data_IF_144063542556
#
_entry.id   IF_144063542556
#
_cell.length_a   1.000
_cell.length_b   1.000
_cell.length_c   1.000
_cell.angle_alpha   90.00
_cell.angle_beta   90.00
_cell.angle_gamma   90.00
#
_symmetry.space_group_name_H-M   'P 1'
#
loop_
_entity.id
_entity.type
_entity.pdbx_description
1 polymer ?
#
# COMPACT_ATOMS: atom_id res chain seq x y z
N UNK A 1 -8.59 -22.38 -59.45
CA UNK A 1 -8.50 -20.98 -58.74
C UNK A 1 -7.48 -21.36 -57.59
N UNK A 2 -6.59 -20.08 -57.82
CA UNK A 2 -5.00 -20.06 -56.54
C UNK A 2 -5.95 -19.23 -55.34
N UNK A 3 -5.83 -19.73 -54.20
CA UNK A 3 -5.77 -18.86 -52.86
C UNK A 3 -4.45 -19.19 -51.86
N UNK A 4 -3.38 -17.89 -52.42
CA UNK A 4 -2.52 -17.36 -51.47
C UNK A 4 -1.98 -18.28 -50.96
N UNK A 5 -0.15 -17.98 -50.37
CA UNK A 5 0.20 -18.64 -49.83
C UNK A 5 0.78 -17.75 -48.51
N UNK A 6 0.25 -17.99 -47.60
CA UNK A 6 0.46 -17.00 -46.22
C UNK A 6 1.97 -17.57 -45.43
N UNK A 7 2.79 -16.52 -45.61
CA UNK A 7 4.06 -15.99 -45.31
C UNK A 7 3.87 -15.61 -43.49
N UNK A 8 3.67 -16.80 -42.66
CA UNK A 8 4.00 -16.16 -41.22
C UNK A 8 5.21 -16.25 -40.66
N UNK A 9 6.12 -15.69 -40.65
CA UNK A 9 7.19 -15.88 -40.27
C UNK A 9 7.79 -16.23 -38.90
N UNK A 10 8.38 -17.57 -38.32
CA UNK A 10 8.50 -18.01 -37.18
C UNK A 10 9.73 -17.24 -36.96
N UNK A 11 9.33 -16.40 -35.62
CA UNK A 11 10.43 -15.80 -34.60
C UNK A 11 10.90 -16.03 -33.36
N UNK A 12 11.08 -17.32 -33.41
CA UNK A 12 11.57 -17.74 -31.72
C UNK A 12 12.54 -16.61 -31.18
N UNK A 13 12.94 -16.79 -30.24
CA UNK A 13 13.60 -15.55 -29.16
C UNK A 13 13.62 -14.71 -28.41
N UNK A 14 13.91 -14.23 -26.97
CA UNK A 14 14.44 -15.23 -25.96
C UNK A 14 13.68 -14.26 -24.85
N UNK A 15 13.18 -15.38 -24.10
CA UNK A 15 13.43 -14.84 -22.75
C UNK A 15 15.22 -14.77 -22.28
N UNK A 16 15.52 -13.43 -21.89
CA UNK A 16 16.79 -13.76 -20.63
C UNK A 16 16.72 -12.78 -19.53
N UNK A 17 16.17 -13.41 -18.44
CA UNK A 17 15.89 -12.95 -16.98
C UNK A 17 17.25 -11.56 -16.40
N UNK A 18 16.56 -10.76 -16.22
CA UNK A 18 17.61 -10.15 -14.88
C UNK A 18 16.35 -9.67 -13.53
N UNK A 19 16.83 -11.00 -13.03
CA UNK A 19 15.64 -10.81 -11.87
C UNK A 19 16.59 -10.19 -10.55
N UNK A 20 15.78 -8.88 -10.75
CA UNK A 20 16.37 -7.99 -9.62
C UNK A 20 15.51 -8.87 -8.53
N UNK A 21 15.79 -9.22 -7.01
CA UNK A 21 15.37 -9.39 -5.97
C UNK A 21 14.42 -8.60 -5.42
N UNK A 22 12.98 -8.74 -6.03
CA UNK A 22 11.99 -8.02 -4.79
C UNK A 22 12.10 -8.99 -3.91
N UNK A 23 13.09 -8.15 -3.13
CA UNK A 23 12.72 -8.45 -1.52
C UNK A 23 11.39 -7.42 -1.31
N UNK A 24 10.17 -7.92 -2.08
CA UNK A 24 9.14 -7.59 -1.20
C UNK A 24 8.88 -7.87 -0.06
N UNK A 25 9.59 -7.68 1.16
CA UNK A 25 9.79 -8.19 2.16
C UNK A 25 8.80 -8.48 2.87
N UNK A 26 9.13 -10.01 3.24
CA UNK A 26 8.01 -10.85 3.76
C UNK A 26 7.35 -9.88 5.09
N UNK A 27 5.68 -9.91 5.00
CA UNK A 27 5.47 -9.27 5.83
C UNK A 27 3.93 -10.27 6.01
N UNK A 28 4.61 -11.42 6.51
CA UNK A 28 3.03 -12.35 6.97
C UNK A 28 3.52 -13.03 8.12
N UNK A 29 4.67 -12.16 8.94
CA UNK A 29 4.31 -12.31 10.35
C UNK A 29 3.26 -11.39 10.52
N UNK A 30 2.38 -11.37 11.30
CA UNK A 30 1.05 -10.31 11.77
C UNK A 30 1.66 -10.14 12.93
N UNK A 31 0.81 -8.38 13.24
CA UNK A 31 1.23 -7.42 13.98
C UNK A 31 1.27 -7.88 15.35
N UNK A 32 2.58 -7.56 16.14
CA UNK A 32 2.49 -7.59 17.74
C UNK A 32 1.16 -7.66 18.47
N UNK A 33 1.12 -8.57 19.32
CA UNK A 33 -0.44 -8.32 20.54
C UNK A 33 0.27 -7.28 20.71
N UNK A 34 -1.14 -5.92 20.75
CA UNK A 34 -0.86 -4.71 21.18
C UNK A 34 -0.21 -3.94 20.47
N UNK A 35 -0.04 -4.02 19.15
CA UNK A 35 0.71 -2.82 18.08
C UNK A 35 -0.46 -1.88 18.27
N UNK A 36 0.10 -0.78 18.20
CA UNK A 36 -0.65 0.68 17.71
C UNK A 36 -0.83 0.70 16.03
N UNK A 37 -2.41 0.74 15.36
CA UNK A 37 -2.51 0.68 14.38
C UNK A 37 -2.66 2.21 14.38
N UNK A 38 -2.52 2.91 13.06
CA UNK A 38 -2.12 3.71 12.62
C UNK A 38 -3.58 4.00 11.32
N UNK A 39 -4.62 4.93 12.29
CA UNK A 39 -5.59 5.35 10.40
C UNK A 39 -5.14 6.13 9.89
N UNK A 40 -6.12 5.83 8.55
CA UNK A 40 -6.37 7.06 7.35
C UNK A 40 -7.53 7.12 7.37
N UNK A 41 -8.06 8.54 7.48
CA UNK A 41 -9.67 8.69 8.14
C UNK A 41 -9.86 8.80 5.73
N UNK A 42 -10.38 8.21 5.69
CA UNK A 42 -11.77 7.94 4.93
C UNK A 42 -12.73 8.53 4.66
N UNK A 43 -12.81 9.90 4.01
CA UNK A 43 -14.21 10.44 3.92
C UNK A 43 -14.47 10.58 2.43
N UNK A 44 -16.35 10.74 2.18
CA UNK A 44 -16.52 10.79 1.22
C UNK A 44 -16.74 12.06 0.02
N UNK A 45 -15.39 12.93 -0.09
CA UNK A 45 -15.71 14.29 -0.16
C UNK A 45 -14.35 14.51 -1.46
N UNK A 46 -14.21 13.07 -2.09
CA UNK A 46 -13.34 13.22 -2.94
C UNK A 46 -11.34 12.61 -2.64
N UNK A 47 -10.94 12.77 -3.85
CA UNK A 47 -9.87 12.16 -3.60
C UNK A 47 -8.03 12.19 -3.12
N UNK A 48 -8.63 13.68 -2.21
CA UNK A 48 -7.23 13.56 -1.22
C UNK A 48 -6.94 13.34 -0.27
N UNK A 49 -8.10 11.85 0.05
CA UNK A 49 -7.40 11.30 1.20
C UNK A 49 -6.14 10.06 0.48
N UNK A 50 -6.22 10.06 -0.45
CA UNK A 50 -5.04 9.21 -1.45
C UNK A 50 -3.81 9.94 -1.56
N UNK A 51 -3.59 11.40 -1.06
CA UNK A 51 -2.54 11.91 -0.84
C UNK A 51 -1.46 11.86 -0.15
N UNK A 52 -0.35 11.47 -0.43
CA UNK A 52 0.62 11.22 0.51
C UNK A 52 0.68 9.71 1.05
N UNK A 53 0.64 8.47 -0.28
CA UNK A 53 0.60 7.02 0.56
C UNK A 53 1.64 6.87 1.17
N UNK A 54 3.13 7.56 1.04
CA UNK A 54 4.19 7.08 2.16
C UNK A 54 4.12 7.68 3.25
N UNK A 55 3.44 8.70 3.72
CA UNK A 55 3.10 9.06 5.21
C UNK A 55 3.76 8.55 6.33
N UNK A 56 1.87 7.33 6.43
CA UNK A 56 1.99 6.75 7.22
C UNK A 56 3.07 5.45 7.16
N UNK A 57 3.37 5.04 6.30
CA UNK A 57 4.53 3.78 6.45
C UNK A 57 5.59 4.39 6.87
N UNK A 58 5.72 5.61 6.50
CA UNK A 58 7.11 6.32 6.94
C UNK A 58 7.42 6.79 8.43
N UNK A 59 6.02 6.80 9.37
CA UNK A 59 5.38 7.05 10.46
C UNK A 59 5.75 6.06 11.40
N UNK A 60 5.56 5.21 10.75
CA UNK A 60 5.08 3.48 11.19
C UNK A 60 6.86 2.95 11.61
N UNK A 61 7.33 3.24 10.22
CA UNK A 61 9.13 2.75 10.51
C UNK A 61 9.84 3.94 11.22
N UNK A 62 9.43 5.07 11.37
CA UNK A 62 10.14 5.90 12.38
C UNK A 62 9.87 5.77 13.96
N UNK A 63 8.54 5.11 13.96
CA UNK A 63 8.39 5.16 15.66
C UNK A 63 8.99 3.36 15.81
N UNK A 64 8.73 2.75 14.99
CA UNK A 64 9.52 1.44 15.49
C UNK A 64 11.51 1.63 15.65
N UNK A 65 11.95 2.75 14.59
CA UNK A 65 12.84 2.80 15.06
C UNK A 65 13.75 3.66 15.76
N UNK A 66 12.85 4.25 16.47
CA UNK A 66 13.04 5.55 17.61
C UNK A 66 12.46 5.57 18.77
N UNK A 67 11.69 4.53 19.31
CA UNK A 67 11.43 4.14 19.96
C UNK A 67 10.74 2.30 20.46
N UNK A 68 10.12 1.91 21.41
CA UNK A 68 10.45 0.86 21.89
C UNK A 68 8.58 0.13 21.62
N UNK A 69 7.54 1.46 21.12
CA UNK A 69 6.07 1.32 20.72
C UNK A 69 6.08 0.00 19.63
N UNK A 70 5.43 -1.16 19.98
CA UNK A 70 5.18 -1.57 18.56
C UNK A 70 3.76 -0.86 18.09
N UNK A 71 4.29 -0.55 16.60
CA UNK A 71 3.28 -0.14 15.02
C UNK A 71 3.09 -1.38 13.99
N UNK A 72 1.44 -0.88 14.17
CA UNK A 72 1.43 -2.12 12.98
C UNK A 72 2.32 -2.38 11.56
N UNK A 73 2.50 -3.03 10.84
CA UNK A 73 3.25 -2.52 9.21
C UNK A 73 1.85 -2.16 8.68
N UNK A 74 0.65 -2.39 9.03
CA UNK A 74 0.05 -2.25 7.78
C UNK A 74 -1.33 -0.89 8.26
N UNK A 75 -1.24 0.58 7.63
CA UNK A 75 -2.42 1.42 8.24
C UNK A 75 -3.80 0.62 8.03
N UNK A 76 -4.93 1.49 8.43
CA UNK A 76 -6.33 0.91 8.26
C UNK A 76 -7.21 1.91 7.85
N UNK A 77 -7.32 2.07 6.79
CA UNK A 77 -8.33 3.28 6.44
C UNK A 77 -9.81 2.93 7.47
N UNK A 78 -10.47 4.16 7.41
CA UNK A 78 -11.64 4.07 8.33
C UNK A 78 -12.47 5.17 8.30
N UNK A 79 -13.85 5.32 8.07
CA UNK A 79 -14.58 6.56 7.99
C UNK A 79 -15.18 6.45 9.80
N UNK A 80 -15.50 8.14 9.55
CA UNK A 80 -16.10 8.56 10.85
C UNK A 80 -17.13 7.72 11.35
N UNK A 81 -18.18 6.81 10.57
CA UNK A 81 -18.75 6.18 10.88
C UNK A 81 -18.58 4.38 11.59
N UNK A 82 -17.37 4.20 11.25
CA UNK A 82 -17.24 3.02 11.14
C UNK A 82 -16.89 2.67 12.60
N UNK A 83 -17.23 1.66 13.70
CA UNK A 83 -17.54 1.13 14.82
C UNK A 83 -16.29 1.17 15.33
N UNK A 84 -15.04 0.45 14.34
CA UNK A 84 -13.89 -0.05 14.46
C UNK A 84 -12.75 1.14 14.88
N UNK A 85 -13.44 2.48 14.58
CA UNK A 85 -12.46 3.70 14.72
C UNK A 85 -12.16 3.73 15.88
N UNK A 86 -12.61 3.40 17.17
CA UNK A 86 -12.30 4.02 18.65
C UNK A 86 -11.56 2.67 18.87
N UNK A 87 -11.38 1.50 18.07
CA UNK A 87 -9.83 0.99 18.31
C UNK A 87 -8.44 0.78 17.50
N UNK A 88 -8.55 2.49 17.28
CA UNK A 88 -7.39 3.08 16.17
C UNK A 88 -7.21 4.36 17.26
N UNK A 89 -6.07 4.28 17.91
CA UNK A 89 -5.50 5.53 19.06
C UNK A 89 -4.82 6.04 18.17
N UNK A 90 -4.31 6.20 16.78
CA UNK A 90 -4.11 7.46 16.00
C UNK A 90 -4.66 7.75 14.63
N UNK A 91 -5.20 8.28 14.34
CA UNK A 91 -6.05 9.30 13.13
C UNK A 91 -5.43 9.79 12.18
N UNK A 92 -4.98 9.90 11.32
CA UNK A 92 -4.35 10.78 10.16
C UNK A 92 -5.31 11.00 9.43
N UNK A 93 -5.94 12.31 9.56
CA UNK A 93 -6.59 12.97 8.32
C UNK A 93 -5.70 14.48 7.63
N UNK A 94 -5.73 14.04 5.95
CA UNK A 94 -5.06 14.71 5.09
C UNK A 94 -5.96 15.66 4.67
N UNK A 95 -6.48 17.04 4.67
CA UNK A 95 -7.24 18.15 4.15
C UNK A 95 -6.70 18.43 2.68
N UNK A 96 -7.76 18.12 1.84
CA UNK A 96 -6.99 19.37 0.82
C UNK A 96 -6.77 20.67 0.92
N UNK A 97 -6.17 21.25 0.60
CA UNK A 97 -6.00 22.67 0.34
C UNK A 97 -7.47 23.05 -0.82
N UNK A 98 -7.92 23.46 0.34
CA UNK A 98 -9.54 24.62 -0.28
C UNK A 98 -8.76 25.89 -0.54
N UNK A 99 -9.39 26.27 -1.89
CA UNK A 99 -8.45 27.51 -2.85
C UNK A 99 -8.94 28.73 -1.43
#
# INVERSE_FOLDING_TARGET
MPTDPRPGLALISAMLLAGLPSSAQAQGGGDPVGAVVLGRWHYDGGGDWYANPSALPNLAAAVRERTAIPVAARERAVSLSDPALWDIPYLHAKMADRP
#
